data_IF_808268667076
#
_entry.id   IF_808268667076
#
_cell.length_a   1.000
_cell.length_b   1.000
_cell.length_c   1.000
_cell.angle_alpha   90.00
_cell.angle_beta   90.00
_cell.angle_gamma   90.00
#
_symmetry.space_group_name_H-M   'P 1'
#
loop_
_entity.id
_entity.type
_entity.pdbx_description
1 polymer ?
#
# COMPACT_ATOMS: atom_id res chain seq x y z
N UNK A 1 8.60 21.39 -5.33
CA UNK A 1 7.59 20.73 -6.87
C UNK A 1 7.46 19.17 -5.81
N UNK A 2 6.53 18.34 -6.12
CA UNK A 2 6.11 17.55 -5.83
C UNK A 2 6.07 16.22 -6.65
N UNK A 3 6.57 15.04 -6.54
CA UNK A 3 6.66 13.74 -7.35
C UNK A 3 5.66 12.88 -7.51
N UNK A 4 4.78 13.22 -6.58
CA UNK A 4 3.58 11.99 -6.01
C UNK A 4 3.48 12.26 -4.83
N UNK A 5 2.33 11.80 -4.62
CA UNK A 5 1.26 11.91 -3.35
C UNK A 5 0.22 10.05 -3.18
N UNK A 6 0.30 9.12 -2.60
CA UNK A 6 -0.13 8.03 -1.99
C UNK A 6 -1.23 8.77 -0.62
N UNK A 7 -2.33 7.78 -0.73
CA UNK A 7 -3.24 8.04 0.91
C UNK A 7 -2.26 7.32 2.11
N UNK A 8 -1.12 6.54 1.75
CA UNK A 8 -0.57 5.84 3.23
C UNK A 8 0.85 6.98 2.96
N UNK A 9 1.72 6.44 4.26
CA UNK A 9 3.08 6.56 4.18
C UNK A 9 4.28 6.57 2.83
N UNK A 10 4.59 7.42 2.50
CA UNK A 10 5.31 6.43 1.12
C UNK A 10 6.78 6.19 1.86
N UNK A 11 7.30 4.84 1.30
CA UNK A 11 8.40 4.13 2.20
C UNK A 11 9.65 4.23 1.43
N UNK A 12 9.40 4.08 -0.30
CA UNK A 12 10.19 3.97 -0.82
C UNK A 12 10.12 4.45 -2.34
N UNK A 13 10.94 4.99 -3.07
CA UNK A 13 10.87 5.74 -4.38
C UNK A 13 12.15 4.94 -5.32
N UNK A 14 11.47 4.93 -6.67
CA UNK A 14 12.30 4.52 -7.75
C UNK A 14 12.11 4.92 -9.05
N UNK A 15 13.09 6.13 -9.17
CA UNK A 15 13.38 6.78 -10.84
C UNK A 15 14.06 5.54 -11.55
N UNK A 16 13.85 5.62 -13.16
CA UNK A 16 14.30 4.94 -14.32
C UNK A 16 15.62 5.77 -14.25
N UNK A 17 16.53 5.39 -14.72
CA UNK A 17 17.73 6.14 -15.98
C UNK A 17 17.17 6.46 -17.47
N UNK A 18 16.28 5.67 -17.88
CA UNK A 18 16.08 5.09 -19.07
C UNK A 18 14.71 5.81 -19.69
N UNK A 19 13.56 6.18 -18.44
CA UNK A 19 12.24 6.99 -19.33
C UNK A 19 11.51 7.74 -17.64
N UNK A 20 11.31 9.00 -17.96
CA UNK A 20 10.43 9.63 -17.15
C UNK A 20 9.42 9.02 -15.86
N UNK A 21 8.99 7.79 -15.71
CA UNK A 21 8.62 7.10 -14.97
C UNK A 21 9.23 6.93 -13.43
N UNK A 22 8.29 7.27 -12.53
CA UNK A 22 8.64 6.96 -11.14
C UNK A 22 7.92 5.49 -10.50
N UNK A 23 8.47 4.74 -10.22
CA UNK A 23 7.73 3.49 -9.06
C UNK A 23 7.48 4.77 -7.44
N UNK A 24 6.51 4.64 -6.42
CA UNK A 24 6.13 4.44 -5.21
C UNK A 24 5.39 3.37 -4.62
N UNK A 25 6.41 2.99 -3.51
CA UNK A 25 6.02 1.87 -2.78
C UNK A 25 5.41 1.98 -1.35
N UNK A 26 4.11 2.16 -0.97
CA UNK A 26 3.52 2.74 0.52
C UNK A 26 3.49 1.24 1.64
N UNK A 27 3.10 1.80 2.74
CA UNK A 27 2.88 1.11 3.86
C UNK A 27 1.41 0.68 3.68
N UNK A 28 0.71 1.01 3.31
CA UNK A 28 -0.64 0.24 3.07
C UNK A 28 -0.51 -1.10 1.84
N UNK A 29 0.74 -1.11 1.29
CA UNK A 29 1.08 -2.54 0.30
C UNK A 29 0.46 -1.86 -1.23
N UNK A 30 0.21 -0.60 -1.19
CA UNK A 30 -0.13 0.04 -2.80
C UNK A 30 1.30 0.15 -3.46
N UNK A 31 1.58 -0.08 -4.77
CA UNK A 31 2.63 0.35 -5.51
C UNK A 31 1.86 0.94 -6.58
N UNK A 32 2.44 2.66 -7.01
CA UNK A 32 2.15 3.54 -7.96
C UNK A 32 3.34 3.87 -8.82
N UNK A 33 2.81 4.12 -10.24
CA UNK A 33 3.69 4.92 -11.21
C UNK A 33 3.29 6.10 -11.68
N UNK A 34 3.93 6.56 -11.58
CA UNK A 34 3.61 8.27 -11.97
C UNK A 34 4.83 8.85 -13.09
N UNK A 35 4.30 9.59 -14.11
CA UNK A 35 5.59 10.35 -14.77
C UNK A 35 5.46 11.81 -14.23
N UNK A 36 6.81 12.44 -13.09
CA UNK A 36 6.83 13.65 -12.83
C UNK A 36 7.42 14.46 -13.77
N UNK A 37 7.90 14.43 -15.09
CA UNK A 37 8.63 14.89 -15.85
C UNK A 37 7.28 15.65 -16.49
N UNK A 38 6.28 15.37 -16.82
CA UNK A 38 5.05 15.93 -16.96
C UNK A 38 4.07 17.22 -16.27
N UNK A 39 4.37 17.29 -15.14
CA UNK A 39 4.24 18.88 -14.08
C UNK A 39 5.66 19.21 -14.47
N UNK A 40 6.55 18.61 -14.57
CA UNK A 40 7.96 19.15 -14.69
C UNK A 40 8.25 20.73 -16.02
N UNK A 41 7.73 19.90 -17.19
CA UNK A 41 7.73 20.57 -18.71
C UNK A 41 6.51 21.40 -18.32
N UNK A 42 5.00 21.07 -17.99
CA UNK A 42 3.88 21.30 -18.17
C UNK A 42 3.29 21.94 -16.82
N UNK A 43 3.57 22.99 -16.33
CA UNK A 43 3.09 23.48 -14.99
C UNK A 43 1.59 23.17 -14.96
N UNK A 44 0.53 23.43 -16.28
CA UNK A 44 -1.24 23.31 -16.20
C UNK A 44 -1.21 21.76 -16.32
N UNK A 45 -0.79 21.02 -16.29
CA UNK A 45 -0.68 19.54 -16.89
C UNK A 45 -1.56 18.65 -15.23
N UNK A 46 -2.22 17.85 -15.42
CA UNK A 46 -2.69 16.76 -14.63
C UNK A 46 -1.79 16.07 -14.52
N UNK A 47 -1.12 15.56 -13.00
CA UNK A 47 -0.66 14.41 -12.56
C UNK A 47 -1.33 13.09 -12.40
N UNK A 48 -1.01 12.47 -13.12
CA UNK A 48 -2.03 11.25 -13.33
C UNK A 48 -0.78 9.99 -12.70
N UNK A 49 -1.87 9.17 -12.02
CA UNK A 49 -1.19 8.06 -11.51
C UNK A 49 -1.67 7.07 -11.45
N UNK A 50 -0.85 6.37 -12.22
CA UNK A 50 -1.07 4.52 -11.97
C UNK A 50 -1.07 3.35 -10.77
N UNK A 51 -2.03 3.05 -10.27
CA UNK A 51 -1.77 1.71 -9.46
C UNK A 51 -0.74 0.60 -10.37
N UNK A 52 -0.11 0.18 -9.78
CA UNK A 52 0.43 -1.27 -10.57
C UNK A 52 -0.52 -2.00 -9.92
N UNK A 53 -0.34 -2.22 -8.27
CA UNK A 53 -1.05 -3.41 -7.54
C UNK A 53 -1.04 -2.75 -6.42
N UNK A 54 -2.15 -3.25 -5.57
CA UNK A 54 -2.34 -3.40 -3.89
C UNK A 54 -1.99 -4.92 -3.28
N UNK A 55 -1.08 -5.34 -2.51
CA UNK A 55 -0.71 -6.29 -1.96
C UNK A 55 -1.47 -6.20 -0.41
N UNK A 56 -2.23 -6.85 -0.08
CA UNK A 56 -2.46 -6.66 1.16
C UNK A 56 -2.78 -8.36 1.89
N UNK A 57 -2.11 -8.16 2.95
CA UNK A 57 -1.97 -8.93 3.89
C UNK A 57 -2.80 -9.55 4.92
N UNK A 58 -3.36 -10.63 5.45
CA UNK A 58 -3.76 -11.21 6.82
C UNK A 58 -3.31 -11.68 7.85
N UNK A 59 -3.25 -11.74 8.51
CA UNK A 59 -2.77 -12.69 9.73
C UNK A 59 -3.22 -13.48 10.10
N UNK A 60 -2.82 -14.99 10.81
CA UNK A 60 -3.25 -16.08 10.71
C UNK A 60 -4.36 -16.14 12.14
N UNK A 61 -5.41 -16.56 11.65
CA UNK A 61 -6.43 -16.78 12.47
C UNK A 61 -6.69 -17.98 13.04
N UNK A 62 -7.23 -18.30 14.36
CA UNK A 62 -8.19 -19.09 14.82
C UNK A 62 -9.01 -20.08 14.03
N UNK A 63 -9.35 -21.49 14.00
CA UNK A 63 -10.30 -22.27 13.31
C UNK A 63 -11.86 -21.36 13.47
N UNK A 64 -11.94 -20.57 14.61
CA UNK A 64 -13.08 -19.76 14.34
C UNK A 64 -13.07 -18.88 14.01
N UNK A 65 -12.39 -18.46 13.38
CA UNK A 65 -11.65 -17.20 12.68
C UNK A 65 -11.44 -15.70 13.74
N UNK A 66 -11.28 -16.11 15.34
CA UNK A 66 -10.25 -15.51 16.68
C UNK A 66 -9.18 -15.03 15.82
N UNK A 67 -8.42 -13.65 16.07
CA UNK A 67 -7.02 -13.49 15.94
C UNK A 67 -6.48 -14.38 16.82
N UNK A 68 -5.46 -15.25 16.38
CA UNK A 68 -4.48 -16.17 17.38
C UNK A 68 -3.90 -15.34 18.35
N UNK A 69 -4.20 -15.70 19.93
CA UNK A 69 -3.61 -14.93 20.84
C UNK A 69 -2.16 -14.55 20.58
N UNK A 70 -1.05 -15.76 20.24
CA UNK A 70 -0.12 -15.31 19.70
C UNK A 70 0.13 -13.95 18.35
N UNK A 71 -0.81 -14.24 17.59
CA UNK A 71 -0.86 -13.26 16.24
C UNK A 71 -1.24 -11.64 17.02
N UNK A 72 -2.23 -11.74 18.10
CA UNK A 72 -2.77 -10.52 18.89
C UNK A 72 -1.66 -9.80 19.39
N UNK A 73 -1.02 -11.01 20.47
CA UNK A 73 0.18 -10.38 21.26
C UNK A 73 1.33 -9.47 20.54
N UNK A 74 1.30 -9.43 18.80
CA UNK A 74 2.32 -8.42 18.71
C UNK A 74 2.08 -6.95 18.43
N UNK A 75 0.09 -6.68 18.84
CA UNK A 75 -0.30 -5.91 18.70
C UNK A 75 -0.16 -5.19 20.11
N UNK A 76 1.27 -5.14 20.89
CA UNK A 76 1.46 -4.74 21.89
C UNK A 76 1.62 -3.16 22.44
N UNK A 77 0.77 -2.36 21.82
CA UNK A 77 0.58 -1.09 21.72
C UNK A 77 -0.61 -0.45 22.24
N UNK A 78 -1.93 -1.16 22.34
CA UNK A 78 -2.89 -0.73 22.46
C UNK A 78 -2.91 -0.34 24.17
N UNK A 79 -2.98 0.73 24.62
CA UNK A 79 -3.23 1.00 25.97
C UNK A 79 -4.22 0.77 26.65
N UNK A 80 -5.07 0.34 26.24
CA UNK A 80 -5.96 -0.29 26.29
C UNK A 80 -5.75 -1.72 26.87
N UNK A 81 -5.71 -2.16 27.74
CA UNK A 81 -5.54 -3.53 28.43
C UNK A 81 -7.06 -4.61 27.89
N UNK A 82 -7.94 -3.96 27.36
CA UNK A 82 -9.17 -5.00 27.11
C UNK A 82 -9.27 -4.24 26.26
N UNK A 83 -10.18 -4.41 25.06
CA UNK A 83 -10.57 -3.79 23.80
C UNK A 83 -12.66 -3.35 24.53
N UNK A 84 -13.13 -2.33 23.90
CA UNK A 84 -14.04 -1.93 24.49
C UNK A 84 -15.19 -2.83 24.48
N UNK A 85 -16.02 -2.63 25.70
CA UNK A 85 -17.05 -3.90 25.46
C UNK A 85 -18.12 -3.87 24.26
N UNK A 86 -17.70 -3.07 23.69
CA UNK A 86 -19.07 -2.52 22.32
C UNK A 86 -18.22 -3.50 21.33
N UNK A 87 -16.94 -4.30 21.43
CA UNK A 87 -17.24 -5.04 19.84
C UNK A 87 -17.78 -5.97 19.74
N UNK A 88 -18.34 -6.23 18.48
CA UNK A 88 -19.29 -6.97 18.43
C UNK A 88 -18.44 -8.31 17.59
N UNK A 89 -18.42 -9.00 18.73
CA UNK A 89 -17.67 -10.28 18.70
C UNK A 89 -18.59 -11.37 17.83
N UNK A 90 -18.62 -11.03 16.64
CA UNK A 90 -19.24 -11.77 15.70
C UNK A 90 -18.32 -12.96 15.52
N UNK A 91 -18.58 -13.69 16.00
CA UNK A 91 -18.06 -15.27 16.12
C UNK A 91 -18.48 -16.14 13.79
N UNK A 92 -18.03 -16.37 12.85
CA UNK A 92 -17.85 -15.90 12.46
C UNK A 92 -18.96 -17.93 12.40
N UNK A 93 -19.81 -18.18 11.78
CA UNK A 93 -20.36 -19.65 11.86
C UNK A 93 -19.72 -20.45 11.06
N UNK A 94 -19.09 -20.56 10.50
CA UNK A 94 -18.02 -20.81 9.53
C UNK A 94 -16.98 -21.36 10.03
N UNK A 95 -16.23 -22.98 10.01
CA UNK A 95 -15.09 -22.71 9.94
C UNK A 95 -14.06 -22.77 8.81
N UNK A 96 -13.20 -21.95 9.47
CA UNK A 96 -12.10 -21.48 9.00
C UNK A 96 -11.57 -22.61 7.57
N UNK A 97 -11.44 -22.84 6.54
CA UNK A 97 -10.30 -23.74 5.33
C UNK A 97 -9.30 -23.36 5.59
N UNK A 98 -8.49 -22.45 5.84
CA UNK A 98 -7.34 -21.60 6.42
C UNK A 98 -6.82 -20.38 6.99
N UNK A 99 -6.12 -21.05 8.40
CA UNK A 99 -5.86 -20.59 9.81
C UNK A 99 -4.49 -19.62 8.92
N UNK A 100 -3.61 -20.30 8.95
CA UNK A 100 -2.22 -19.64 8.35
C UNK A 100 -2.55 -18.34 7.76
N UNK A 101 -1.31 -17.13 7.93
CA UNK A 101 -1.09 -15.90 7.32
C UNK A 101 -1.58 -16.26 5.85
N UNK A 102 -2.42 -15.11 5.07
CA UNK A 102 -2.88 -14.46 3.78
C UNK A 102 -2.36 -13.56 2.95
N UNK A 103 -1.94 -14.02 1.48
CA UNK A 103 -1.77 -12.44 1.03
C UNK A 103 -2.36 -12.79 -0.54
N UNK A 104 -3.20 -11.50 -0.65
CA UNK A 104 -3.84 -11.47 -1.56
C UNK A 104 -2.81 -10.45 -2.72
N UNK A 105 -3.22 -10.16 -4.04
CA UNK A 105 -2.47 -9.03 -4.68
C UNK A 105 -3.80 -8.99 -5.54
N UNK A 106 -4.16 -7.46 -5.86
CA UNK A 106 -4.93 -6.65 -6.20
C UNK A 106 -5.17 -5.63 -7.40
N UNK A 107 -5.34 -6.36 -8.80
CA UNK A 107 -4.98 -5.78 -9.99
C UNK A 107 -6.10 -4.50 -10.36
N UNK A 108 -5.89 -4.89 -11.77
CA UNK A 108 -6.60 -3.75 -12.41
C UNK A 108 -7.21 -2.63 -12.05
N UNK A 109 -6.49 -1.73 -11.15
CA UNK A 109 -6.58 -0.58 -11.26
C UNK A 109 -6.87 0.50 -12.38
N UNK A 110 -7.40 1.73 -12.33
CA UNK A 110 -7.78 2.61 -13.72
C UNK A 110 -6.42 3.67 -12.78
N UNK A 111 -6.37 4.44 -14.13
CA UNK A 111 -5.56 5.11 -14.12
C UNK A 111 -6.24 6.52 -13.46
N UNK A 112 -5.59 7.20 -12.33
CA UNK A 112 -6.67 8.82 -12.04
C UNK A 112 -5.60 9.68 -11.87
N UNK A 113 -6.61 10.94 -11.86
CA UNK A 113 -5.51 12.16 -11.73
C UNK A 113 -5.56 12.59 -9.89
N UNK A 114 -4.75 12.35 -9.69
CA UNK A 114 -4.33 12.86 -8.17
C UNK A 114 -3.69 14.56 -8.34
N UNK A 115 -4.58 15.21 -7.35
CA UNK A 115 -4.50 16.15 -6.98
C UNK A 115 -3.69 16.39 -5.95
N UNK A 116 -2.68 17.25 -5.78
CA UNK A 116 -1.79 17.60 -4.78
C UNK A 116 -2.05 18.38 -3.76
N UNK A 117 -3.40 19.23 -4.10
CA UNK A 117 -3.93 19.99 -2.58
C UNK A 117 -5.16 18.85 -1.81
N UNK A 118 -5.25 18.78 -0.63
CA UNK A 118 -6.10 17.92 0.25
C UNK A 118 -6.95 18.97 -0.18
N UNK A 119 -8.67 18.39 -0.86
CA UNK A 119 -9.98 18.60 -0.83
C UNK A 119 -10.06 18.65 1.28
N UNK A 120 -10.51 19.47 1.51
CA UNK A 120 -11.23 19.36 2.79
C UNK A 120 -12.16 18.64 3.41
N UNK A 121 -11.16 17.82 4.45
CA UNK A 121 -12.26 16.75 5.08
C UNK A 121 -11.52 15.39 4.62
N UNK A 122 -10.24 15.08 5.17
CA UNK A 122 -9.55 13.99 5.40
C UNK A 122 -10.32 13.29 5.88
N UNK A 123 -10.34 11.33 5.74
CA UNK A 123 -11.40 10.72 6.22
C UNK A 123 -10.53 10.73 8.10
N UNK A 124 -9.22 10.56 7.93
CA UNK A 124 -8.54 10.46 9.14
C UNK A 124 -8.51 11.79 10.08
N UNK A 125 -9.76 12.97 10.25
CA UNK A 125 -9.25 14.01 10.65
C UNK A 125 -10.52 13.43 11.44
N UNK A 126 -10.10 13.88 13.28
CA UNK A 126 -10.93 13.46 14.45
C UNK A 126 -10.28 14.47 15.35
N UNK A 127 -11.54 15.40 15.60
CA UNK A 127 -11.51 16.89 16.50
C UNK A 127 -9.88 17.68 16.31
N UNK A 128 -9.64 18.31 14.39
CA UNK A 128 -9.13 18.98 14.11
C UNK A 128 -7.78 18.21 13.95
N UNK A 129 -7.46 17.03 14.26
CA UNK A 129 -6.02 16.79 14.47
C UNK A 129 -5.85 15.54 13.40
N UNK A 130 -5.02 15.39 12.48
CA UNK A 130 -4.81 14.47 11.39
C UNK A 130 -4.54 13.29 12.18
N UNK A 131 -5.00 12.22 12.06
CA UNK A 131 -4.01 10.84 12.38
C UNK A 131 -3.84 10.19 11.41
N UNK A 132 -2.51 9.18 11.31
CA UNK A 132 -1.82 8.45 10.36
C UNK A 132 -2.12 7.63 10.29
N UNK A 133 -2.50 6.52 9.65
CA UNK A 133 -3.14 5.20 9.92
C UNK A 133 -1.81 4.41 9.25
N UNK A 134 -2.17 3.23 10.73
CA UNK A 134 -1.00 2.00 10.97
C UNK A 134 -1.55 0.97 9.70
N UNK A 135 -0.07 0.04 9.47
CA UNK A 135 -0.22 -1.11 8.97
C UNK A 135 0.78 -1.98 9.52
N UNK A 136 0.22 -2.84 9.06
CA UNK A 136 0.33 -4.14 9.32
C UNK A 136 2.23 -4.52 8.55
N UNK A 137 3.52 -4.42 9.10
CA UNK A 137 4.62 -4.37 8.37
C UNK A 137 4.56 -5.60 6.94
N UNK A 138 3.90 -6.77 7.18
CA UNK A 138 3.77 -7.91 6.60
C UNK A 138 2.87 -6.90 5.07
N UNK A 139 1.84 -6.02 5.19
CA UNK A 139 1.39 -5.50 4.29
C UNK A 139 1.83 -4.43 3.03
N UNK A 140 3.00 -3.77 3.93
CA UNK A 140 3.92 -2.95 3.21
C UNK A 140 4.62 -3.18 2.22
N UNK A 141 4.56 -2.23 1.06
CA UNK A 141 5.95 -2.31 -0.04
C UNK A 141 7.35 -1.86 0.77
N UNK A 142 7.90 -2.68 0.61
CA UNK A 142 9.65 -2.85 2.04
C UNK A 142 10.74 -2.24 0.45
N UNK A 143 10.58 -2.29 -0.86
CA UNK A 143 11.03 -2.05 -2.01
C UNK A 143 10.40 -1.77 -3.12
N UNK A 144 10.82 -0.66 -4.22
CA UNK A 144 10.61 -0.80 -5.91
C UNK A 144 12.09 -0.59 -6.36
N UNK A 145 11.53 -1.23 -7.63
CA UNK A 145 13.22 -0.78 -8.72
C UNK A 145 12.74 -0.76 -9.95
N UNK A 146 12.91 0.06 -10.78
CA UNK A 146 12.74 -0.43 -12.52
C UNK A 146 14.08 -0.94 -12.83
N UNK A 147 14.18 -1.43 -13.95
CA UNK A 147 15.52 -2.49 -14.65
C UNK A 147 16.37 -1.16 -15.15
N UNK A 148 17.24 -0.66 -15.22
CA UNK A 148 17.83 -0.21 -15.56
C UNK A 148 18.64 -0.26 -17.01
N UNK A 149 18.53 -1.31 -17.53
CA UNK A 149 19.21 -1.53 -19.22
C UNK A 149 18.23 -1.29 -20.04
N UNK A 150 18.23 -0.40 -21.25
CA UNK A 150 17.22 -0.17 -22.35
C UNK A 150 16.52 -0.87 -22.84
N UNK A 151 16.96 -2.53 -22.88
CA UNK A 151 16.39 -3.45 -23.79
C UNK A 151 15.15 -3.87 -22.85
N UNK A 152 15.04 -3.62 -21.18
CA UNK A 152 14.22 -3.81 -21.17
C UNK A 152 13.51 -3.28 -19.98
N UNK A 153 13.39 -1.47 -19.90
CA UNK A 153 13.68 -0.59 -19.18
C UNK A 153 12.35 -0.59 -18.82
N UNK A 154 10.92 -1.04 -19.16
CA UNK A 154 9.84 -1.09 -18.57
C UNK A 154 9.50 -2.29 -17.81
N UNK A 155 10.99 -2.80 -17.43
CA UNK A 155 10.38 -3.67 -16.31
C UNK A 155 10.68 -3.03 -14.91
N UNK A 156 9.77 -3.41 -14.08
CA UNK A 156 9.38 -2.99 -12.83
C UNK A 156 10.01 -4.98 -11.52
N UNK A 157 9.74 -4.16 -10.54
CA UNK A 157 10.07 -5.15 -9.22
C UNK A 157 9.59 -4.23 -7.83
N UNK A 158 8.69 -5.15 -7.00
CA UNK A 158 8.70 -4.63 -6.14
C UNK A 158 8.73 -5.31 -4.91
N UNK A 159 9.39 -4.96 -3.66
CA UNK A 159 9.18 -6.42 -2.61
C UNK A 159 8.47 -5.79 -1.40
N UNK A 160 8.01 -6.77 -0.92
CA UNK A 160 6.49 -7.03 -0.07
C UNK A 160 7.19 -7.32 1.48
N UNK A 161 6.26 -6.76 2.40
CA UNK A 161 6.73 -6.71 3.95
C UNK A 161 6.63 -8.33 3.80
N UNK A 162 5.76 -9.50 3.53
CA UNK A 162 5.78 -10.45 3.73
C UNK A 162 6.74 -11.33 3.38
N UNK A 163 7.99 -10.79 2.59
CA UNK A 163 8.70 -11.69 1.94
C UNK A 163 8.49 -12.10 0.55
N UNK A 164 7.41 -11.80 -0.13
CA UNK A 164 6.95 -11.80 -1.84
C UNK A 164 7.79 -10.98 -2.78
N UNK A 165 8.22 -11.25 -3.70
CA UNK A 165 8.74 -10.05 -4.97
C UNK A 165 7.41 -10.14 -5.86
N UNK A 166 6.93 -9.24 -6.48
CA UNK A 166 6.28 -9.25 -7.92
C UNK A 166 8.04 -8.41 -8.88
N UNK A 167 7.40 -9.04 -9.89
CA UNK A 167 8.10 -8.56 -11.36
C UNK A 167 7.47 -8.67 -12.53
N UNK A 168 7.28 -7.59 -13.29
CA UNK A 168 6.41 -7.36 -14.50
C UNK A 168 7.14 -6.53 -15.37
N UNK A 169 6.71 -6.09 -16.53
CA UNK A 169 6.74 -5.65 -17.62
C UNK A 169 5.47 -4.45 -17.87
N UNK A 170 5.85 -3.12 -17.52
CA UNK A 170 4.87 -2.12 -17.30
C UNK A 170 4.63 -1.37 -18.32
N UNK A 171 5.58 -1.11 -19.70
CA UNK A 171 5.67 -1.08 -21.01
C UNK A 171 4.55 -1.44 -22.32
N UNK A 172 4.28 -2.57 -21.77
CA UNK A 172 3.07 -3.81 -22.61
C UNK A 172 1.86 -3.21 -22.96
#
# INVERSE_FOLDING_TARGET
>A
MSVGRANSNIQHISASPVHPFTLIGCTDGMVITTNPMRKVLIAKAEMWHQTWFMHEWRRAMGKHGTIDEASAAADTRSDLKQPPDNVMKMKPNVELKRTGPMSRIVDGFKAEVYKLWVEQGLPNQYEGVVYNTIYEEESASTQVAWNPNLRCGGWAAAGLGNGLVRIEDLAL
#
